data_IF_898910636868
#
_entry.id   IF_898910636868
#
_cell.length_a   1.000
_cell.length_b   1.000
_cell.length_c   1.000
_cell.angle_alpha   90.00
_cell.angle_beta   90.00
_cell.angle_gamma   90.00
#
_symmetry.space_group_name_H-M   'P 1'
#
loop_
_entity.id
_entity.type
_entity.pdbx_description
1 polymer ?
#
# COMPACT_ATOMS: atom_id res chain seq x y z
N UNK A 1 4.94 0.70 -14.58
CA UNK A 1 3.97 1.49 -13.38
C UNK A 1 4.68 1.62 -12.48
N UNK A 2 4.46 2.94 -11.44
CA UNK A 2 4.92 3.56 -9.95
C UNK A 2 3.94 3.74 -9.57
N UNK A 3 3.70 3.72 -8.28
CA UNK A 3 2.61 4.12 -7.44
C UNK A 3 3.60 5.05 -6.14
N UNK A 4 2.77 6.26 -6.73
CA UNK A 4 3.89 7.13 -4.62
C UNK A 4 2.55 7.36 -3.88
N UNK A 5 3.08 7.14 -2.62
CA UNK A 5 2.35 7.75 -1.25
C UNK A 5 1.66 6.32 -0.66
N UNK A 6 2.76 4.96 -0.84
CA UNK A 6 2.70 4.08 -0.37
C UNK A 6 3.29 3.79 1.60
N UNK A 7 4.33 4.91 1.36
CA UNK A 7 5.20 4.62 2.51
C UNK A 7 4.77 6.10 3.80
N UNK A 8 4.65 5.82 4.88
CA UNK A 8 4.26 6.14 5.52
C UNK A 8 2.38 7.05 6.46
N UNK A 9 2.02 7.72 5.51
CA UNK A 9 0.53 8.11 6.04
C UNK A 9 -0.42 7.92 5.29
N UNK A 10 -0.41 6.40 4.58
CA UNK A 10 -1.44 5.64 4.82
C UNK A 10 -2.60 5.81 4.64
N UNK A 11 -3.82 6.31 4.45
CA UNK A 11 -4.89 6.09 4.94
C UNK A 11 -5.83 5.55 4.86
N UNK A 12 -6.89 4.64 5.55
CA UNK A 12 -7.87 3.83 5.25
C UNK A 12 -8.40 4.81 3.90
N UNK A 13 -8.71 3.65 2.87
CA UNK A 13 -9.80 4.01 1.98
C UNK A 13 -8.97 5.48 0.97
N UNK A 14 -7.91 5.82 1.15
CA UNK A 14 -6.57 6.84 0.54
C UNK A 14 -6.25 6.78 -1.05
N UNK A 15 -6.95 7.77 -1.77
CA UNK A 15 -6.28 7.97 -3.21
C UNK A 15 -5.43 7.92 -3.70
N UNK A 16 -4.39 7.15 -4.21
CA UNK A 16 -2.87 7.25 -4.39
C UNK A 16 -2.64 7.29 -5.92
N UNK A 17 -1.69 8.12 -6.45
CA UNK A 17 -1.22 8.69 -7.59
C UNK A 17 -0.23 7.33 -8.22
N UNK A 18 -1.14 6.92 -8.97
CA UNK A 18 -0.53 6.12 -10.19
C UNK A 18 0.13 6.64 -11.21
N UNK A 19 1.69 6.21 -11.84
CA UNK A 19 2.18 6.76 -12.64
C UNK A 19 2.33 5.83 -13.38
N UNK A 20 1.79 6.08 -14.58
CA UNK A 20 1.63 4.66 -15.78
C UNK A 20 2.75 5.11 -16.51
N UNK A 21 3.61 4.68 -17.00
CA UNK A 21 4.99 4.89 -18.21
C UNK A 21 4.52 4.11 -19.51
N UNK A 22 4.14 4.66 -20.45
CA UNK A 22 3.89 4.09 -21.88
C UNK A 22 5.14 3.55 -21.83
N UNK A 23 4.70 2.64 -23.61
CA UNK A 23 6.26 2.47 -24.30
C UNK A 23 6.47 3.32 -25.22
N UNK A 24 5.71 4.22 -25.45
CA UNK A 24 6.20 5.34 -26.39
C UNK A 24 6.72 6.91 -25.04
N UNK A 25 6.85 6.45 -23.92
CA UNK A 25 7.68 6.96 -23.40
C UNK A 25 6.53 8.17 -22.87
N UNK A 26 5.00 8.02 -22.67
CA UNK A 26 4.33 8.86 -22.54
C UNK A 26 4.00 8.77 -20.81
N UNK A 27 4.03 9.38 -20.22
CA UNK A 27 3.85 9.00 -18.48
C UNK A 27 2.04 10.24 -18.13
N UNK A 28 1.29 8.70 -18.01
CA UNK A 28 0.16 8.94 -17.17
C UNK A 28 0.13 9.47 -15.75
N UNK A 29 -0.34 10.15 -15.09
CA UNK A 29 -0.81 9.93 -13.90
C UNK A 29 -2.35 9.51 -13.24
N UNK A 30 -2.82 8.83 -13.09
CA UNK A 30 -3.93 8.48 -12.36
C UNK A 30 -4.05 8.14 -11.05
N UNK A 31 -5.55 8.73 -10.41
CA UNK A 31 -5.91 8.50 -9.06
C UNK A 31 -6.46 7.27 -8.82
N UNK A 32 -6.00 5.98 -7.84
CA UNK A 32 -6.10 4.79 -7.51
C UNK A 32 -6.51 4.98 -6.32
N UNK A 33 -8.21 4.19 -6.22
CA UNK A 33 -8.24 3.99 -4.55
C UNK A 33 -7.80 2.72 -4.44
N UNK A 34 -6.95 3.03 -2.55
CA UNK A 34 -6.19 2.15 -1.72
C UNK A 34 -6.90 1.70 -1.34
N UNK A 35 -7.23 0.00 -1.44
CA UNK A 35 -8.38 -0.76 -0.87
C UNK A 35 -7.72 -1.47 0.73
N UNK A 36 -7.20 -1.05 1.02
CA UNK A 36 -6.88 -0.53 3.01
C UNK A 36 -8.24 -0.29 3.38
N UNK A 37 -9.17 -1.07 4.07
CA UNK A 37 -10.25 -0.40 4.24
C UNK A 37 -10.44 -0.44 5.78
N UNK A 38 -9.10 -0.67 6.09
CA UNK A 38 -9.02 -0.47 8.01
C UNK A 38 -7.57 -0.24 8.37
N UNK A 39 -7.56 0.34 9.35
CA UNK A 39 -6.12 0.74 10.04
C UNK A 39 -5.30 -0.83 10.61
N UNK A 40 -5.73 -1.73 10.77
CA UNK A 40 -5.47 -2.54 11.25
C UNK A 40 -4.96 -3.19 10.05
N UNK A 41 -5.57 -3.26 8.65
CA UNK A 41 -4.53 -3.44 7.51
C UNK A 41 -3.25 -2.62 7.33
N UNK A 42 -3.26 -1.67 7.56
CA UNK A 42 -2.62 -0.73 7.11
C UNK A 42 -1.17 -1.21 8.34
N UNK A 43 -1.26 -1.31 9.47
CA UNK A 43 -0.19 -2.64 10.45
C UNK A 43 0.38 -3.60 9.73
N UNK A 44 -0.55 -4.59 9.10
CA UNK A 44 -0.54 -5.73 8.62
C UNK A 44 0.42 -4.91 7.08
N UNK A 45 0.33 -4.58 6.65
CA UNK A 45 1.31 -4.19 5.44
C UNK A 45 2.35 -3.56 5.80
N UNK A 46 2.68 -2.72 7.07
CA UNK A 46 3.77 -2.41 7.73
C UNK A 46 4.74 -3.08 7.81
N UNK A 47 3.79 -4.32 8.79
CA UNK A 47 4.67 -5.19 9.17
C UNK A 47 5.12 -6.48 8.04
N UNK A 48 5.14 -6.41 6.65
CA UNK A 48 5.00 -7.17 5.69
C UNK A 48 4.23 -8.26 5.27
N UNK A 49 3.28 -8.29 5.61
CA UNK A 49 1.66 -8.98 5.49
C UNK A 49 1.11 -9.35 6.73
N UNK A 50 -0.18 -9.83 6.78
CA UNK A 50 -1.10 -10.40 8.16
C UNK A 50 -0.15 -11.43 8.61
N UNK A 51 0.55 -12.75 7.61
CA UNK A 51 1.22 -13.99 8.46
C UNK A 51 2.24 -13.63 8.73
N UNK A 52 3.00 -12.28 8.81
CA UNK A 52 4.74 -12.35 9.32
C UNK A 52 4.02 -11.05 10.80
N UNK A 53 2.57 -10.42 10.66
CA UNK A 53 2.10 -9.96 12.43
C UNK A 53 1.94 -11.00 13.08
N UNK A 54 1.27 -12.38 12.72
CA UNK A 54 0.58 -13.22 13.30
C UNK A 54 1.55 -14.20 13.66
N UNK A 55 2.79 -14.24 12.85
CA UNK A 55 3.61 -15.31 13.09
C UNK A 55 4.84 -14.66 14.41
N UNK A 56 4.61 -13.29 14.52
CA UNK A 56 5.52 -12.54 15.48
C UNK A 56 4.82 -12.01 16.76
N UNK A 57 3.62 -12.14 16.67
CA UNK A 57 2.42 -12.27 17.90
C UNK A 57 2.67 -13.80 18.65
N UNK A 58 2.64 -14.86 17.67
CA UNK A 58 2.86 -16.26 18.11
C UNK A 58 3.95 -16.64 18.98
N UNK A 59 5.06 -15.57 18.34
CA UNK A 59 6.38 -15.93 18.62
C UNK A 59 6.72 -15.23 19.85
N UNK A 60 6.23 -13.81 20.46
CA UNK A 60 6.11 -13.24 21.85
C UNK A 60 5.72 -13.88 22.88
N UNK A 61 4.31 -15.01 22.35
CA UNK A 61 3.64 -15.15 23.49
C UNK A 61 4.84 -17.01 23.53
#
# INVERSE_FOLDING_TARGET
VSIAGLAGDLKPLSDVACRITYADCTVKTILIKCRIDTEIEIEYVEHGGVLHYVLRDLASR
#
